data_IF_728929793118
#
_entry.id   IF_728929793118
#
_cell.length_a   1.000
_cell.length_b   1.000
_cell.length_c   1.000
_cell.angle_alpha   90.00
_cell.angle_beta   90.00
_cell.angle_gamma   90.00
#
_symmetry.space_group_name_H-M   'P 1'
#
loop_
_entity.id
_entity.type
_entity.pdbx_description
1 polymer ?
#
# COMPACT_ATOMS: atom_id res chain seq x y z
N UNK A 1 21.30 32.67 9.68
CA UNK A 1 22.04 31.43 9.11
C UNK A 1 21.04 31.15 7.84
N UNK A 2 21.56 31.20 6.52
CA UNK A 2 20.57 31.52 5.06
C UNK A 2 20.11 29.74 5.03
N UNK A 3 19.17 30.77 4.63
CA UNK A 3 17.84 29.63 3.99
C UNK A 3 18.32 28.68 2.83
N UNK A 4 19.49 29.07 2.07
CA UNK A 4 19.48 28.04 0.77
C UNK A 4 20.45 26.66 1.23
N UNK A 5 20.90 26.47 2.85
CA UNK A 5 21.66 25.73 2.81
C UNK A 5 20.87 24.45 3.29
N UNK A 6 19.29 24.54 3.36
CA UNK A 6 18.30 23.49 3.66
C UNK A 6 17.67 23.09 2.36
N UNK A 7 17.99 23.69 1.15
CA UNK A 7 17.80 23.61 -0.13
C UNK A 7 18.78 22.71 -0.95
N UNK A 8 19.73 22.04 -0.29
CA UNK A 8 20.77 21.53 -1.01
C UNK A 8 20.93 20.46 -0.32
N UNK A 9 20.12 19.95 1.23
CA UNK A 9 20.44 19.01 2.31
C UNK A 9 20.27 17.78 2.04
N UNK A 10 19.67 17.48 0.80
CA UNK A 10 18.81 15.81 0.31
C UNK A 10 19.54 15.26 -0.37
N UNK A 11 20.80 16.07 -1.56
CA UNK A 11 21.73 15.42 -2.18
C UNK A 11 22.74 15.06 -2.06
N UNK A 12 23.33 13.95 -2.13
CA UNK A 12 24.19 13.03 -1.69
C UNK A 12 25.22 12.50 -2.91
N UNK A 13 26.63 12.89 -2.85
CA UNK A 13 27.50 12.50 -3.81
C UNK A 13 27.96 10.74 -3.43
N UNK A 14 27.86 10.77 -4.97
CA UNK A 14 27.91 9.29 -5.77
C UNK A 14 29.04 9.26 -6.44
N UNK A 15 30.06 8.78 -6.00
CA UNK A 15 31.34 9.01 -6.43
C UNK A 15 31.92 9.93 -6.84
N UNK A 16 32.43 10.46 -7.94
CA UNK A 16 33.17 11.70 -7.91
C UNK A 16 32.09 12.84 -8.13
N UNK A 17 31.32 12.84 -9.45
CA UNK A 17 30.56 14.06 -9.84
C UNK A 17 28.99 13.40 -9.96
N UNK A 18 28.29 12.54 -9.35
CA UNK A 18 27.20 12.62 -9.40
C UNK A 18 26.47 12.80 -8.29
N UNK A 19 25.08 13.10 -8.22
CA UNK A 19 24.54 13.42 -6.92
C UNK A 19 23.51 12.35 -7.08
N UNK A 20 22.87 11.87 -5.95
CA UNK A 20 21.31 11.27 -6.15
C UNK A 20 20.72 11.95 -4.60
N UNK A 21 19.59 12.35 -5.00
CA UNK A 21 18.73 12.35 -3.43
C UNK A 21 17.52 11.77 -3.76
N UNK A 22 17.00 11.12 -2.24
CA UNK A 22 15.79 9.85 -2.06
C UNK A 22 14.73 11.10 -1.64
N UNK A 23 13.47 11.06 -1.96
CA UNK A 23 12.28 11.84 -1.76
C UNK A 23 11.32 10.65 -1.86
N UNK A 24 10.52 11.10 -0.65
CA UNK A 24 9.30 9.90 -0.53
C UNK A 24 8.51 10.42 -1.69
N UNK A 25 8.04 9.65 -2.91
CA UNK A 25 6.89 9.83 -3.93
C UNK A 25 5.58 9.99 -3.56
N UNK A 26 5.24 9.72 -2.66
CA UNK A 26 3.79 9.16 -1.69
C UNK A 26 3.67 8.61 -0.96
N UNK A 27 2.58 9.02 0.00
CA UNK A 27 2.40 8.14 1.38
C UNK A 27 1.86 6.81 1.39
N UNK A 28 1.84 6.10 2.12
CA UNK A 28 1.29 4.97 2.30
C UNK A 28 -0.14 4.94 3.02
N UNK A 29 -0.68 4.53 2.15
CA UNK A 29 -2.46 5.17 2.83
C UNK A 29 -3.26 3.86 2.98
N UNK A 30 -2.75 2.75 3.76
CA UNK A 30 -3.07 1.71 3.87
C UNK A 30 -3.76 2.30 5.60
N UNK A 31 -4.85 1.53 5.94
CA UNK A 31 -5.64 1.60 7.04
C UNK A 31 -4.91 0.94 8.21
N UNK A 32 -4.83 1.14 9.28
CA UNK A 32 -4.36 0.35 10.18
C UNK A 32 -4.72 -0.83 10.64
N UNK A 33 -5.86 -1.17 10.46
CA UNK A 33 -6.40 -2.23 10.51
C UNK A 33 -6.45 -3.06 9.84
N UNK A 34 -5.85 -2.91 8.23
CA UNK A 34 -5.39 -3.55 7.36
C UNK A 34 -3.92 -5.08 7.82
N UNK A 35 -3.98 -5.96 8.42
CA UNK A 35 -3.35 -6.85 8.51
C UNK A 35 -3.19 -8.06 7.51
N UNK A 36 -2.19 -7.66 6.12
CA UNK A 36 -2.29 -8.48 4.96
C UNK A 36 -2.13 -9.65 5.48
N UNK A 37 -1.59 -9.98 6.96
CA UNK A 37 -1.23 -11.61 7.07
C UNK A 37 -2.91 -12.75 7.16
N UNK A 38 -3.62 -11.80 7.15
CA UNK A 38 -5.66 -12.44 7.30
C UNK A 38 -5.71 -12.78 5.86
N UNK A 39 -4.93 -11.90 4.66
CA UNK A 39 -5.53 -11.84 3.69
C UNK A 39 -4.77 -12.33 1.97
N UNK A 40 -5.64 -12.93 0.94
CA UNK A 40 -4.81 -13.34 -0.23
C UNK A 40 -4.96 -12.29 -0.78
N UNK A 41 -3.58 -12.06 -1.30
CA UNK A 41 -3.06 -10.50 -1.64
C UNK A 41 -2.66 -11.05 -3.37
N UNK A 42 -3.36 -10.18 -4.36
CA UNK A 42 -3.16 -10.52 -6.06
C UNK A 42 -2.46 -8.64 -5.89
N UNK A 43 -1.34 -8.73 -7.36
CA UNK A 43 -1.21 -7.22 -7.13
C UNK A 43 -0.65 -7.62 -8.77
N UNK A 44 -1.30 -6.65 -9.99
CA UNK A 44 -0.86 -5.94 -10.97
C UNK A 44 0.25 -5.96 -10.97
N UNK A 45 1.16 -6.25 -12.56
CA UNK A 45 2.07 -5.97 -13.13
C UNK A 45 2.46 -4.36 -12.68
N UNK A 46 4.10 -4.23 -12.36
CA UNK A 46 4.29 -2.56 -12.28
C UNK A 46 3.98 -1.78 -11.11
N UNK A 47 3.86 -2.57 -9.74
CA UNK A 47 3.00 -1.82 -9.25
C UNK A 47 1.74 -1.44 -9.30
N UNK A 48 1.17 -1.78 -10.15
CA UNK A 48 -0.64 -1.93 -10.80
C UNK A 48 -1.32 -1.69 -9.44
N UNK A 49 -2.60 -1.78 -9.39
CA UNK A 49 -3.67 -2.48 -8.11
C UNK A 49 -3.45 -3.63 -7.66
N UNK A 50 -3.81 -3.37 -6.47
CA UNK A 50 -3.27 -4.43 -5.70
C UNK A 50 -4.84 -5.09 -4.79
N UNK A 51 -5.61 -6.47 -5.49
CA UNK A 51 -6.52 -6.85 -4.95
C UNK A 51 -6.34 -7.56 -3.56
N UNK A 52 -7.19 -7.81 -2.46
CA UNK A 52 -6.88 -8.35 -1.21
C UNK A 52 -8.60 -9.09 -1.35
N UNK A 53 -8.55 -10.22 -0.81
CA UNK A 53 -9.30 -11.15 -0.13
C UNK A 53 -9.01 -10.99 1.10
N UNK A 54 -10.19 -11.90 2.36
CA UNK A 54 -9.73 -12.12 3.62
C UNK A 54 -9.23 -14.06 3.23
N UNK A 55 -8.68 -14.63 4.01
CA UNK A 55 -7.86 -16.08 3.89
C UNK A 55 -9.09 -16.48 4.71
N UNK A 56 -9.64 -17.47 4.60
CA UNK A 56 -10.51 -18.57 5.22
C UNK A 56 -10.12 -19.31 6.01
N UNK A 57 -9.17 -19.79 5.27
CA UNK A 57 -8.12 -20.65 6.06
C UNK A 57 -7.16 -20.41 7.23
N UNK A 58 -7.63 -19.09 7.57
CA UNK A 58 -6.79 -18.40 8.55
C UNK A 58 -8.28 -17.60 9.78
N UNK A 59 -7.96 -18.12 11.09
CA UNK A 59 -8.61 -17.75 12.29
C UNK A 59 -8.42 -16.71 12.49
N UNK A 60 -9.50 -15.90 12.18
CA UNK A 60 -9.36 -13.99 12.63
C UNK A 60 -10.32 -13.63 13.11
N UNK A 61 -9.73 -13.14 14.58
CA UNK A 61 -11.32 -12.62 15.53
C UNK A 61 -12.26 -11.95 14.56
N UNK A 62 -13.32 -12.14 14.05
CA UNK A 62 -14.27 -11.05 13.14
C UNK A 62 -14.81 -9.99 13.58
N UNK A 63 -15.10 -9.05 13.44
CA UNK A 63 -15.74 -8.05 13.43
C UNK A 63 -16.62 -7.18 12.69
N UNK A 64 -17.82 -7.82 13.04
CA UNK A 64 -18.98 -7.10 12.25
C UNK A 64 -19.56 -8.28 10.79
N UNK A 65 -20.11 -7.71 10.27
CA UNK A 65 -21.41 -8.60 9.51
C UNK A 65 -20.69 -9.72 8.81
N UNK A 66 -21.05 -11.04 9.21
CA UNK A 66 -20.26 -11.96 8.81
C UNK A 66 -20.96 -12.90 7.82
N UNK A 67 -20.44 -13.15 6.60
CA UNK A 67 -20.58 -14.13 6.10
C UNK A 67 -20.53 -13.82 4.12
N UNK A 68 -20.17 -13.16 3.69
CA UNK A 68 -20.01 -13.12 2.23
C UNK A 68 -18.42 -12.19 2.10
N UNK A 69 -17.85 -13.17 0.68
CA UNK A 69 -16.40 -12.97 0.64
C UNK A 69 -16.63 -11.29 0.00
N UNK A 70 -15.68 -10.48 0.26
CA UNK A 70 -15.34 -9.13 -0.18
C UNK A 70 -14.35 -9.02 -0.96
N UNK A 71 -13.98 -8.73 -2.27
CA UNK A 71 -12.74 -8.39 -2.68
C UNK A 71 -12.70 -6.64 -2.93
N UNK A 72 -11.36 -6.39 -2.12
CA UNK A 72 -11.12 -5.22 -1.82
C UNK A 72 -9.84 -4.26 -2.58
N UNK A 73 -9.91 -3.61 -3.85
CA UNK A 73 -9.18 -3.08 -4.54
C UNK A 73 -8.22 -1.57 -3.95
N UNK A 74 -7.01 -1.72 -4.35
CA UNK A 74 -6.33 -1.02 -3.24
C UNK A 74 -5.26 -0.04 -4.56
N UNK A 75 -5.27 0.55 -4.61
CA UNK A 75 -3.67 1.61 -5.57
C UNK A 75 -2.30 1.05 -5.10
N UNK A 76 -1.36 1.01 -5.66
CA UNK A 76 0.02 0.94 -5.26
C UNK A 76 0.09 1.53 -4.11
N UNK A 77 -0.17 2.77 -3.73
CA UNK A 77 0.21 3.31 -2.49
C UNK A 77 -0.91 2.92 -0.99
N UNK A 78 -1.90 2.09 -1.11
CA UNK A 78 -2.68 1.52 -0.40
C UNK A 78 -3.97 2.51 -0.33
N UNK A 79 -4.44 2.96 -1.09
CA UNK A 79 -5.60 4.05 -0.84
C UNK A 79 -6.84 2.96 -1.99
N UNK A 80 -7.68 2.74 -0.74
CA UNK A 80 -8.93 1.89 -1.56
C UNK A 80 -9.50 2.19 -2.63
N UNK A 81 -9.72 1.89 -4.13
CA UNK A 81 -10.43 2.41 -4.67
C UNK A 81 -11.67 1.48 -5.51
N UNK A 82 -11.97 0.27 -4.78
CA UNK A 82 -12.93 -0.43 -4.77
C UNK A 82 -13.36 -1.77 -4.06
N UNK A 83 -14.29 -1.92 -3.84
CA UNK A 83 -14.46 -3.02 -2.82
C UNK A 83 -16.00 -3.78 -3.39
N UNK A 84 -16.27 -4.60 -3.41
CA UNK A 84 -17.37 -5.71 -4.07
C UNK A 84 -17.71 -7.09 -3.70
N UNK A 85 -19.09 -7.24 -3.40
CA UNK A 85 -18.94 -8.57 -2.79
C UNK A 85 -19.07 -9.46 -3.88
N UNK A 86 -18.59 -10.78 -3.59
CA UNK A 86 -18.52 -12.22 -4.43
C UNK A 86 -19.82 -12.68 -4.49
N UNK A 87 -20.69 -12.80 -5.19
CA UNK A 87 -22.30 -13.55 -5.63
C UNK A 87 -21.62 -14.61 -6.34
N UNK A 88 -22.07 -15.98 -5.12
CA UNK A 88 -21.67 -16.74 -5.52
C UNK A 88 -22.85 -17.26 -6.31
N UNK A 89 -22.78 -17.84 -7.86
CA UNK A 89 -24.30 -17.99 -8.87
C UNK A 89 -24.51 -19.57 -8.51
#
# INVERSE_FOLDING_TARGET
MSSAAILTSDWFLLGRDLYYRKFEMYNMFWQPEVHLNNFIVSSASYGGPIAIRRDEQKLVKVKGSMGQPIISIFSGSGRQIASFKIALW
#
